data_IF_695910271421
#
_entry.id   IF_695910271421
#
_cell.length_a   1.000
_cell.length_b   1.000
_cell.length_c   1.000
_cell.angle_alpha   90.00
_cell.angle_beta   90.00
_cell.angle_gamma   90.00
#
_symmetry.space_group_name_H-M   'P 1'
#
loop_
_entity.id
_entity.type
_entity.pdbx_description
1 polymer ?
#
# COMPACT_ATOMS: atom_id res chain seq x y z
N UNK A 1 0.15 25.53 20.84
CA UNK A 1 -0.12 24.77 20.98
C UNK A 1 0.48 23.31 20.52
N UNK A 2 1.10 22.54 20.99
CA UNK A 2 1.99 21.51 20.15
C UNK A 2 1.36 20.32 19.95
N UNK A 3 1.55 20.00 19.13
CA UNK A 3 1.01 18.25 18.89
C UNK A 3 1.54 17.16 18.87
N UNK A 4 1.76 16.20 19.86
CA UNK A 4 2.79 15.53 20.20
C UNK A 4 2.52 14.22 18.41
N UNK A 5 3.63 13.46 18.15
CA UNK A 5 3.82 12.76 17.24
C UNK A 5 4.31 11.48 17.87
N UNK A 6 3.64 10.75 17.67
CA UNK A 6 4.00 9.62 18.57
C UNK A 6 4.54 8.74 17.49
N UNK A 7 5.99 8.37 17.58
CA UNK A 7 6.39 7.56 16.80
C UNK A 7 7.26 5.74 17.61
N UNK A 8 6.69 5.15 16.76
CA UNK A 8 7.09 3.63 17.56
C UNK A 8 8.67 3.55 17.22
N UNK A 9 9.27 2.78 18.29
CA UNK A 9 10.25 2.18 18.81
C UNK A 9 10.83 1.69 17.35
N UNK A 10 9.87 0.88 16.98
CA UNK A 10 10.27 0.32 15.49
C UNK A 10 9.95 0.89 14.53
N UNK A 11 10.79 2.14 13.73
CA UNK A 11 10.42 2.67 12.46
C UNK A 11 9.84 1.85 11.22
N UNK A 12 9.77 0.36 11.34
CA UNK A 12 9.58 -0.48 10.32
C UNK A 12 8.26 -0.89 10.23
N UNK A 13 7.08 -0.42 11.17
CA UNK A 13 5.81 -0.85 11.22
C UNK A 13 5.28 -1.98 10.37
N UNK A 14 5.19 -1.04 9.26
CA UNK A 14 4.19 -1.98 7.97
C UNK A 14 4.48 -1.58 6.90
N UNK A 15 4.39 -2.57 5.91
CA UNK A 15 5.39 -4.04 6.22
C UNK A 15 6.75 -4.49 5.78
N UNK A 16 7.41 -3.33 6.45
CA UNK A 16 8.87 -3.44 6.38
C UNK A 16 9.82 -4.30 7.51
N UNK A 17 10.31 -5.01 6.36
CA UNK A 17 10.62 -6.48 7.00
C UNK A 17 12.15 -6.07 7.99
N UNK A 18 12.94 -5.22 7.81
CA UNK A 18 14.19 -5.11 8.21
C UNK A 18 14.41 -5.72 9.58
N UNK A 19 13.44 -5.75 10.56
CA UNK A 19 14.28 -6.03 11.74
C UNK A 19 13.52 -7.05 12.49
N UNK A 20 12.24 -7.88 11.79
CA UNK A 20 11.63 -8.86 12.11
C UNK A 20 11.32 -9.71 10.74
N UNK A 21 11.83 -10.92 10.54
CA UNK A 21 11.36 -11.53 9.19
C UNK A 21 10.65 -12.54 9.54
N UNK A 22 9.29 -12.10 9.20
CA UNK A 22 8.25 -13.59 9.22
C UNK A 22 8.74 -14.14 7.91
N UNK A 23 9.87 -15.52 8.22
CA UNK A 23 10.49 -15.92 7.36
C UNK A 23 9.08 -16.42 6.07
N UNK A 24 7.98 -16.87 6.98
CA UNK A 24 6.57 -17.27 5.90
C UNK A 24 6.48 -16.21 5.11
N UNK A 25 6.27 -14.50 5.77
CA UNK A 25 5.87 -14.01 4.79
C UNK A 25 6.67 -13.28 3.57
N UNK A 26 8.29 -13.73 3.84
CA UNK A 26 9.49 -13.77 3.14
C UNK A 26 9.50 -14.75 2.12
N UNK A 27 9.02 -15.81 2.44
CA UNK A 27 9.39 -17.17 1.70
C UNK A 27 7.67 -16.81 0.41
N UNK A 28 6.55 -16.20 0.86
CA UNK A 28 5.51 -16.28 -0.08
C UNK A 28 5.95 -15.28 -1.16
N UNK A 29 6.47 -14.03 -0.09
CA UNK A 29 6.94 -12.86 -1.23
C UNK A 29 7.44 -13.18 -2.13
N UNK A 30 8.52 -13.85 -1.96
CA UNK A 30 9.74 -14.10 -2.71
C UNK A 30 9.13 -15.30 -3.84
N UNK A 31 8.24 -16.22 -3.35
CA UNK A 31 7.21 -16.88 -4.32
C UNK A 31 6.53 -16.06 -5.42
N UNK A 32 5.61 -15.39 -4.91
CA UNK A 32 4.95 -14.23 -5.73
C UNK A 32 5.14 -13.51 -6.54
N UNK A 33 6.66 -12.59 -6.09
CA UNK A 33 7.57 -12.08 -7.13
C UNK A 33 7.96 -12.75 -8.47
N UNK A 34 8.77 -14.29 -8.23
CA UNK A 34 9.01 -15.03 -8.89
C UNK A 34 8.08 -15.15 -9.75
N UNK A 35 7.00 -15.59 -9.12
CA UNK A 35 6.22 -16.30 -10.76
C UNK A 35 5.45 -15.00 -11.30
N UNK A 36 4.88 -13.92 -10.81
CA UNK A 36 4.90 -12.51 -11.56
C UNK A 36 5.66 -12.37 -12.60
N UNK A 37 6.90 -11.72 -11.76
CA UNK A 37 7.55 -11.56 -12.73
C UNK A 37 7.63 -12.21 -14.25
N UNK A 38 7.71 -14.30 -13.77
CA UNK A 38 7.79 -15.03 -14.76
C UNK A 38 6.67 -14.32 -16.62
N UNK A 39 5.21 -13.60 -15.41
CA UNK A 39 4.29 -13.36 -16.29
C UNK A 39 4.81 -12.48 -17.04
N UNK A 40 5.14 -11.14 -16.51
CA UNK A 40 5.30 -10.18 -17.15
C UNK A 40 7.03 -9.95 -18.02
N UNK A 41 7.70 -10.99 -18.02
CA UNK A 41 8.91 -11.18 -18.18
C UNK A 41 8.93 -10.20 -19.34
N UNK A 42 8.83 -10.79 -20.91
CA UNK A 42 9.15 -9.90 -22.02
C UNK A 42 9.27 -8.89 -21.91
N UNK A 43 7.33 -7.58 -21.21
CA UNK A 43 7.20 -6.77 -20.90
C UNK A 43 8.41 -5.59 -19.95
N UNK A 44 9.01 -6.51 -18.92
CA UNK A 44 9.64 -5.93 -17.90
C UNK A 44 11.17 -6.21 -18.61
N UNK A 45 11.59 -7.12 -19.18
CA UNK A 45 13.04 -7.18 -19.54
C UNK A 45 13.44 -6.04 -20.14
N UNK A 46 12.59 -5.88 -21.72
CA UNK A 46 13.06 -4.93 -22.30
C UNK A 46 12.95 -3.04 -21.79
N UNK A 47 11.99 -2.88 -20.57
CA UNK A 47 12.19 -1.85 -19.84
C UNK A 47 13.66 -1.93 -19.30
N UNK A 48 13.71 -2.50 -18.24
CA UNK A 48 14.80 -2.92 -17.70
C UNK A 48 16.61 -2.88 -18.51
N UNK A 49 16.43 -3.31 -19.37
CA UNK A 49 17.75 -3.55 -20.06
C UNK A 49 17.84 -1.98 -20.99
N UNK A 50 16.89 -1.44 -21.50
CA UNK A 50 16.90 -0.35 -22.39
C UNK A 50 17.51 0.77 -21.42
N UNK A 51 17.10 1.25 -19.60
CA UNK A 51 17.73 1.87 -18.85
C UNK A 51 18.49 1.56 -17.69
N UNK A 52 19.63 0.09 -18.52
CA UNK A 52 20.48 -0.74 -17.16
C UNK A 52 20.14 -1.06 -15.68
N UNK A 53 18.64 -0.96 -15.43
CA UNK A 53 18.31 -1.58 -14.23
C UNK A 53 18.38 -3.09 -13.66
N UNK A 54 18.03 -2.68 -12.22
CA UNK A 54 17.97 -4.21 -11.63
C UNK A 54 16.80 -4.66 -11.07
N UNK A 55 16.04 -3.12 -10.82
CA UNK A 55 14.84 -3.48 -9.83
C UNK A 55 13.72 -2.71 -10.34
N UNK A 56 12.43 -3.14 -11.08
CA UNK A 56 11.24 -2.24 -11.48
C UNK A 56 10.88 -1.81 -10.92
N UNK A 57 10.78 -1.81 -9.55
CA UNK A 57 10.17 -0.41 -8.27
C UNK A 57 11.36 0.35 -8.35
N UNK A 58 12.61 0.17 -8.44
CA UNK A 58 13.78 1.25 -8.62
C UNK A 58 13.61 2.01 -9.96
N UNK A 59 13.37 1.38 -10.56
CA UNK A 59 12.83 2.01 -12.03
C UNK A 59 11.67 2.78 -12.59
N UNK A 60 10.71 2.63 -11.41
CA UNK A 60 9.66 3.27 -11.75
C UNK A 60 9.38 3.90 -10.80
N UNK A 61 10.03 4.40 -9.55
CA UNK A 61 10.51 5.29 -8.41
C UNK A 61 11.45 6.34 -9.41
N UNK A 62 12.32 6.22 -9.80
CA UNK A 62 13.46 7.13 -10.62
C UNK A 62 12.42 7.86 -11.79
N UNK A 63 11.60 7.44 -12.37
CA UNK A 63 11.00 7.72 -13.40
C UNK A 63 9.42 8.71 -13.19
N UNK A 64 8.96 8.21 -11.85
CA UNK A 64 7.63 8.81 -11.85
C UNK A 64 7.74 10.11 -11.36
N UNK A 65 8.75 10.31 -10.81
CA UNK A 65 8.85 11.95 -10.08
C UNK A 65 9.32 12.80 -11.83
N UNK A 66 9.34 11.90 -12.65
CA UNK A 66 9.33 12.87 -14.47
C UNK A 66 7.64 13.58 -14.51
N UNK A 67 6.85 12.93 -13.27
CA UNK A 67 5.41 13.46 -13.35
C UNK A 67 5.68 15.52 -12.79
N UNK A 68 6.48 15.96 -12.33
CA UNK A 68 6.42 17.05 -11.73
C UNK A 68 7.57 17.80 -13.02
N UNK A 69 7.82 17.35 -14.12
CA UNK A 69 7.82 18.22 -14.96
C UNK A 69 9.43 18.21 -15.17
N UNK A 70 10.12 17.06 -14.89
CA UNK A 70 11.72 16.56 -15.53
C UNK A 70 11.62 15.72 -16.85
N UNK A 71 12.64 16.34 -17.61
CA UNK A 71 12.55 15.71 -19.06
C UNK A 71 12.75 13.95 -18.94
N UNK A 72 11.87 13.53 -19.81
CA UNK A 72 12.16 11.95 -20.00
C UNK A 72 13.87 11.60 -20.49
N UNK A 73 13.97 10.40 -20.36
CA UNK A 73 15.30 9.97 -21.17
C UNK A 73 14.74 9.33 -22.26
N UNK A 74 15.29 9.57 -23.51
CA UNK A 74 15.04 8.96 -24.79
C UNK A 74 14.45 7.88 -24.78
N UNK A 75 13.23 7.86 -25.90
CA UNK A 75 12.58 6.50 -26.42
C UNK A 75 11.69 6.05 -24.89
N UNK A 76 11.86 6.97 -23.52
CA UNK A 76 10.83 6.35 -22.65
C UNK A 76 9.43 7.19 -22.78
N UNK A 77 8.36 7.17 -22.70
CA UNK A 77 7.13 7.76 -22.98
C UNK A 77 6.41 7.47 -21.49
N UNK A 78 5.38 8.45 -21.14
CA UNK A 78 4.77 8.95 -20.25
C UNK A 78 3.70 7.46 -20.08
N UNK A 79 2.97 6.88 -21.28
CA UNK A 79 2.68 4.97 -21.16
C UNK A 79 3.74 4.28 -20.82
N UNK A 80 5.22 4.36 -21.09
CA UNK A 80 6.07 3.58 -20.21
C UNK A 80 6.28 3.10 -19.21
N UNK A 81 6.12 4.60 -18.50
CA UNK A 81 6.18 4.98 -17.00
C UNK A 81 4.78 4.79 -16.23
N UNK A 82 3.42 4.83 -17.06
CA UNK A 82 2.12 3.84 -16.28
C UNK A 82 2.31 2.71 -16.25
N UNK A 83 2.66 1.86 -17.44
CA UNK A 83 2.65 0.26 -17.16
C UNK A 83 3.79 -0.14 -16.57
N UNK A 84 4.95 0.72 -16.01
CA UNK A 84 6.22 -0.01 -15.35
C UNK A 84 5.18 0.12 -13.89
N UNK A 85 4.28 1.27 -13.81
CA UNK A 85 3.58 1.53 -12.47
C UNK A 85 2.53 0.78 -12.04
N UNK A 86 1.89 0.11 -13.26
CA UNK A 86 1.08 -1.16 -12.94
C UNK A 86 2.13 -2.52 -12.68
N UNK A 87 2.76 -2.69 -12.97
CA UNK A 87 3.63 -3.71 -12.85
C UNK A 87 4.56 -3.65 -11.78
N UNK A 88 4.80 -2.32 -11.27
CA UNK A 88 5.53 -1.92 -10.14
C UNK A 88 4.30 -2.44 -8.59
N UNK A 89 3.14 -1.97 -8.76
CA UNK A 89 2.06 -1.79 -8.21
C UNK A 89 1.26 -3.32 -7.87
N UNK A 90 1.22 -4.24 -8.62
CA UNK A 90 1.00 -5.63 -8.86
C UNK A 90 1.67 -6.14 -8.02
N UNK A 91 2.96 -6.08 -8.45
CA UNK A 91 3.93 -7.13 -7.70
C UNK A 91 4.27 -6.87 -5.97
N UNK A 92 3.52 -5.75 -5.71
CA UNK A 92 3.83 -5.54 -4.74
C UNK A 92 2.38 -5.76 -3.40
N UNK A 93 1.50 -4.95 -3.87
CA UNK A 93 0.25 -5.20 -3.49
C UNK A 93 -0.84 -6.34 -3.62
N UNK A 94 -1.20 -7.00 -5.06
CA UNK A 94 -1.42 -7.89 -5.47
C UNK A 94 -1.98 -9.43 -4.82
N UNK A 95 -0.60 -9.72 -4.01
CA UNK A 95 -0.67 -10.99 -3.01
C UNK A 95 -1.84 -10.63 -1.84
N UNK A 96 -1.63 -9.00 -1.57
CA UNK A 96 -2.26 -8.78 0.00
C UNK A 96 -3.74 -9.46 -0.88
N UNK A 97 -4.92 -8.75 -1.78
CA UNK A 97 -5.76 -9.23 -2.46
C UNK A 97 -5.76 -10.69 -2.60
N UNK A 98 -5.21 -11.26 -3.07
CA UNK A 98 -5.23 -12.64 -3.53
C UNK A 98 -4.61 -13.61 -2.60
N UNK A 99 -4.19 -13.43 -1.18
CA UNK A 99 -3.91 -14.02 -0.15
C UNK A 99 -4.22 -13.64 1.64
N UNK A 100 -5.41 -14.40 2.15
CA UNK A 100 -5.60 -13.90 3.62
C UNK A 100 -4.19 -14.01 3.81
N UNK A 101 -3.39 -15.52 4.04
CA UNK A 101 -1.97 -15.43 4.79
C UNK A 101 -1.26 -14.49 5.12
N UNK A 102 -0.97 -13.88 3.55
CA UNK A 102 0.02 -12.87 3.21
C UNK A 102 -0.22 -11.71 3.38
N UNK A 103 -2.01 -11.17 3.61
CA UNK A 103 -2.07 -9.77 4.91
C UNK A 103 -2.16 -10.39 6.24
N UNK A 104 -2.27 -11.58 6.70
CA UNK A 104 -2.14 -11.51 7.97
C UNK A 104 -0.41 -11.13 8.30
N UNK A 105 0.25 -11.90 8.02
CA UNK A 105 1.32 -12.35 8.08
C UNK A 105 2.41 -10.40 7.68
N UNK A 106 1.92 -9.84 6.43
CA UNK A 106 2.68 -8.79 6.36
C UNK A 106 1.50 -7.67 6.89
N UNK A 107 0.24 -6.75 6.58
CA UNK A 107 0.14 -5.81 7.18
C UNK A 107 -1.16 -5.97 8.50
N UNK A 108 -1.00 -7.76 8.62
CA UNK A 108 -2.47 -7.91 9.58
C UNK A 108 -1.79 -6.91 11.30
N UNK A 109 -0.97 -6.79 11.51
CA UNK A 109 -0.84 -5.69 12.60
C UNK A 109 -1.14 -4.52 12.60
N UNK A 110 -0.71 -4.26 11.55
CA UNK A 110 -1.89 -2.43 11.31
C UNK A 110 -3.30 -2.21 11.25
N UNK A 111 -3.51 -3.51 10.96
CA UNK A 111 -5.30 -3.90 10.76
C UNK A 111 -5.55 -4.02 12.40
N UNK A 112 -4.80 -4.58 13.04
CA UNK A 112 -5.36 -5.09 14.16
C UNK A 112 -5.33 -3.61 15.18
N UNK A 113 -4.29 -2.89 14.83
CA UNK A 113 -4.01 -1.57 15.44
C UNK A 113 -5.20 -0.38 15.45
N UNK A 114 -5.49 -0.60 13.65
CA UNK A 114 -6.72 0.27 13.53
C UNK A 114 -7.97 -0.35 13.90
N UNK A 115 -8.21 -1.16 13.97
CA UNK A 115 -9.51 -2.19 14.85
C UNK A 115 -9.48 -1.45 16.14
N UNK A 116 -8.38 -1.60 16.45
CA UNK A 116 -8.13 -1.10 18.32
C UNK A 116 -9.06 0.19 18.26
N UNK A 117 -8.51 1.12 17.26
CA UNK A 117 -9.01 2.64 17.54
C UNK A 117 -10.16 2.70 17.38
N UNK A 118 -11.16 1.72 15.88
CA UNK A 118 -12.40 1.98 16.03
C UNK A 118 -13.06 1.34 17.41
N UNK A 119 -12.66 0.17 17.78
CA UNK A 119 -13.26 -0.29 19.08
C UNK A 119 -13.69 0.47 20.14
N UNK A 120 -12.25 1.05 20.37
CA UNK A 120 -12.39 2.21 21.08
C UNK A 120 -12.63 3.48 21.43
N UNK A 121 -13.09 3.84 19.80
CA UNK A 121 -14.70 4.44 20.17
C UNK A 121 -16.29 3.97 20.03
N UNK A 122 -16.13 2.83 19.53
CA UNK A 122 -17.36 1.66 19.83
C UNK A 122 -17.54 2.03 21.25
N UNK A 123 -16.78 1.61 21.71
CA UNK A 123 -16.78 1.18 23.31
C UNK A 123 -17.03 2.85 23.81
N UNK A 124 -16.64 3.95 23.59
CA UNK A 124 -18.04 5.06 24.15
C UNK A 124 -16.23 5.98 24.54
N UNK A 125 -15.44 5.96 24.24
CA UNK A 125 -14.15 6.34 24.31
C UNK A 125 -14.36 7.42 23.89
N UNK A 126 -13.90 9.11 24.14
CA UNK A 126 -13.56 10.32 23.24
C UNK A 126 -12.71 10.14 22.75
N UNK A 127 -12.23 9.44 21.50
CA UNK A 127 -11.45 9.17 20.65
C UNK A 127 -12.53 9.76 19.38
N UNK A 128 -12.20 10.73 19.00
CA UNK A 128 -12.84 11.86 17.22
C UNK A 128 -11.85 11.34 16.56
N UNK A 129 -10.51 11.56 16.46
CA UNK A 129 -9.62 10.89 15.10
C UNK A 129 -8.71 10.26 16.08
N UNK A 130 -7.88 9.58 15.11
CA UNK A 130 -6.40 8.86 15.05
C UNK A 130 -5.97 8.93 13.66
N UNK A 131 -4.72 9.34 13.45
CA UNK A 131 -3.68 9.62 11.98
C UNK A 131 -2.57 8.33 12.60
N UNK A 132 -2.56 7.23 11.16
CA UNK A 132 -1.43 6.80 11.03
C UNK A 132 -0.37 8.12 10.09
N UNK A 133 0.23 8.22 9.93
CA UNK A 133 1.27 8.64 9.10
C UNK A 133 2.13 7.01 8.43
N UNK A 134 1.91 7.28 7.31
CA UNK A 134 2.10 5.82 6.77
C UNK A 134 3.32 5.74 5.37
N UNK A 135 3.58 4.70 4.70
CA UNK A 135 4.75 4.79 3.46
C UNK A 135 3.21 3.95 2.04
N UNK A 136 3.47 4.47 1.28
CA UNK A 136 2.85 4.15 0.00
C UNK A 136 2.32 2.47 0.07
N UNK A 137 3.55 1.96 0.46
CA UNK A 137 3.63 0.26 0.99
C UNK A 137 2.42 0.05 1.84
N UNK A 138 2.04 0.67 2.64
CA UNK A 138 1.04 0.77 3.96
C UNK A 138 -0.18 0.59 3.11
N UNK A 139 -0.10 1.95 2.93
CA UNK A 139 -1.29 2.58 1.59
C UNK A 139 -2.09 1.03 0.58
N UNK A 140 -1.27 0.72 0.28
CA UNK A 140 -1.42 -0.13 -1.27
C UNK A 140 -1.46 -1.74 -0.53
N UNK A 141 -1.27 -2.17 0.41
CA UNK A 141 -0.70 -3.23 1.42
C UNK A 141 -2.39 -3.08 1.68
N UNK A 142 -2.82 -2.07 2.74
CA UNK A 142 -4.69 -1.84 3.20
C UNK A 142 -5.45 -2.15 2.13
N UNK A 143 -5.26 -1.71 1.01
CA UNK A 143 -6.21 -1.16 -0.25
C UNK A 143 -6.29 -2.81 -0.57
N UNK A 144 -4.95 -4.01 -0.79
CA UNK A 144 -5.32 -5.25 -1.17
C UNK A 144 -5.53 -5.69 0.07
N UNK A 145 -5.76 -5.85 1.13
CA UNK A 145 -5.93 -6.55 2.28
C UNK A 145 -7.57 -6.52 2.77
N UNK A 146 -8.22 -5.19 1.88
CA UNK A 146 -9.52 -4.82 1.66
C UNK A 146 -10.35 -5.16 0.23
N UNK A 147 -9.41 -5.43 -0.55
CA UNK A 147 -9.85 -6.64 -1.53
C UNK A 147 -10.71 -5.08 -2.58
N UNK A 148 -9.64 -4.14 -2.13
CA UNK A 148 -10.13 -3.19 -3.39
C UNK A 148 -9.18 -2.10 -3.97
N UNK A 149 -7.97 -3.67 -4.50
CA UNK A 149 -6.65 -2.56 -4.95
C UNK A 149 -7.13 -2.70 -6.22
N UNK A 150 -6.87 -1.54 -6.74
CA UNK A 150 -6.96 -0.87 -8.16
C UNK A 150 -5.91 -1.39 -9.49
N UNK A 151 -4.86 -1.93 -8.86
CA UNK A 151 -3.81 -2.29 -9.98
C UNK A 151 -2.78 -0.89 -9.81
N UNK A 152 -2.79 0.07 -9.20
CA UNK A 152 -2.22 0.83 -9.26
C UNK A 152 -1.27 1.45 -8.01
N UNK A 153 -0.21 2.27 -8.44
CA UNK A 153 0.71 2.77 -7.26
C UNK A 153 -0.09 4.05 -6.49
N UNK A 154 -0.10 3.87 -4.59
CA UNK A 154 -0.63 4.74 -4.18
C UNK A 154 -0.30 6.17 -4.80
N UNK A 155 -0.63 7.52 -4.61
CA UNK A 155 0.07 8.17 -5.39
C UNK A 155 0.69 9.20 -3.90
N UNK A 156 1.05 10.63 -4.42
CA UNK A 156 1.51 11.25 -2.81
C UNK A 156 0.81 11.84 -2.29
N UNK A 157 0.66 12.14 -1.29
CA UNK A 157 -0.46 12.39 -0.15
C UNK A 157 -1.98 11.54 -0.27
N UNK A 158 -1.70 10.60 -0.87
CA UNK A 158 -2.96 9.28 -1.03
C UNK A 158 -2.79 9.01 0.40
N UNK A 159 -4.11 9.12 1.20
CA UNK A 159 -5.08 8.64 2.38
C UNK A 159 -6.46 7.44 1.86
N UNK A 160 -6.26 7.04 3.37
CA UNK A 160 -7.56 6.18 3.69
C UNK A 160 -8.18 6.30 4.85
N UNK A 161 -9.50 6.63 4.63
CA UNK A 161 -10.37 7.76 6.04
C UNK A 161 -11.18 6.02 6.10
N UNK A 162 -11.26 5.62 7.56
CA UNK A 162 -12.39 4.94 8.06
C UNK A 162 -12.97 5.73 9.01
N UNK A 163 -14.79 5.76 8.56
CA UNK A 163 -15.30 6.50 9.37
C UNK A 163 -16.47 5.49 10.18
N UNK A 164 -16.16 5.98 11.68
CA UNK A 164 -17.16 4.89 12.26
C UNK A 164 -18.57 5.74 12.14
N UNK A 165 -19.52 5.17 11.90
CA UNK A 165 -20.89 5.82 11.26
C UNK A 165 -21.76 5.13 12.45
N UNK A 166 -22.94 5.65 12.55
CA UNK A 166 -24.35 5.43 13.45
C UNK A 166 -25.32 5.58 12.45
N UNK A 167 -26.28 4.61 12.42
CA UNK A 167 -27.34 4.58 12.05
C UNK A 167 -28.39 5.42 12.42
N UNK A 168 -29.24 6.66 12.64
CA UNK A 168 -29.94 7.36 13.28
C UNK A 168 -31.57 6.36 13.74
N UNK A 169 -32.11 5.41 12.97
CA UNK A 169 -33.18 4.68 12.58
C UNK A 169 -32.90 3.27 13.29
N UNK A 170 -31.99 2.50 12.83
CA UNK A 170 -31.82 1.21 13.21
C UNK A 170 -30.86 1.34 14.49
N UNK A 171 -30.05 2.23 14.96
CA UNK A 171 -29.39 2.09 16.29
C UNK A 171 -27.69 1.61 15.79
N UNK A 172 -27.39 0.81 14.56
CA UNK A 172 -26.21 -0.21 14.09
C UNK A 172 -25.23 0.86 13.83
N UNK A 173 -24.28 0.33 14.21
CA UNK A 173 -22.99 1.27 13.98
C UNK A 173 -21.98 0.21 12.71
N UNK A 174 -21.89 1.17 11.72
CA UNK A 174 -20.81 0.73 10.49
C UNK A 174 -19.60 1.67 10.45
N UNK A 175 -18.67 0.70 9.57
CA UNK A 175 -17.62 1.48 9.23
C UNK A 175 -17.40 1.59 7.54
N UNK A 176 -17.47 3.19 7.02
CA UNK A 176 -17.12 3.63 6.29
C UNK A 176 -15.81 3.24 5.03
N UNK A 177 -15.23 2.79 4.24
CA UNK A 177 -13.81 3.18 3.81
C UNK A 177 -13.91 4.42 2.61
N UNK A 178 -12.74 4.99 2.51
CA UNK A 178 -12.80 6.06 1.47
C UNK A 178 -11.05 6.00 1.39
N UNK A 179 -10.61 6.11 -0.14
CA UNK A 179 -9.36 6.22 -0.73
C UNK A 179 -9.66 7.14 -1.69
N UNK A 180 -8.99 8.67 -1.16
CA UNK A 180 -8.75 9.79 -2.09
C UNK A 180 -10.10 10.42 -2.64
N UNK A 181 -10.60 10.77 -1.49
CA UNK A 181 -12.24 11.17 -1.39
C UNK A 181 -13.19 9.86 -1.81
N UNK A 182 -13.06 9.13 -2.28
CA UNK A 182 -14.04 7.96 -2.92
C UNK A 182 -14.39 6.63 -1.94
N UNK A 183 -15.16 6.54 -1.88
CA UNK A 183 -16.33 5.74 -0.80
C UNK A 183 -15.75 4.53 -1.58
N UNK A 184 -15.62 3.41 -1.28
CA UNK A 184 -14.84 2.21 -1.97
C UNK A 184 -15.88 0.96 -1.80
#
# INVERSE_FOLDING_TARGET
NDVPVHVAHDESLYPHASKFECEGYVAMKREFRKNYRRSIEKRYHYLLDKMERKSLHGLFDSLYLSKIGLALPEGISRKSIEELGQFSAKEWFMPFQESDMFTRLGIGRMIKDIKREIDLKRNGMNLKLSIFSCHDSSIGSLLGAFKVFDGRWPDFGASIILEVQKDKLENEKYVRFVYQDKAM
#
